data_IF_354387562896
#
_entry.id   IF_354387562896
#
_cell.length_a   1.000
_cell.length_b   1.000
_cell.length_c   1.000
_cell.angle_alpha   90.00
_cell.angle_beta   90.00
_cell.angle_gamma   90.00
#
_symmetry.space_group_name_H-M   'P 1'
#
loop_
_entity.id
_entity.type
_entity.pdbx_description
1 polymer ?
#
# COMPACT_ATOMS: atom_id res chain seq x y z
N UNK A 1 1.39 29.81 -21.94
CA UNK A 1 1.92 28.86 -20.54
C UNK A 1 0.38 27.93 -20.20
N UNK A 2 -0.82 27.88 -21.33
CA UNK A 2 -1.88 27.37 -21.02
C UNK A 2 -2.23 25.77 -21.55
N UNK A 3 -0.85 25.64 -22.14
CA UNK A 3 -0.73 23.96 -22.18
C UNK A 3 0.07 23.21 -21.64
N UNK A 4 0.43 24.07 -20.39
CA UNK A 4 1.55 23.13 -19.23
C UNK A 4 0.38 22.36 -18.47
N UNK A 5 -0.87 22.68 -18.09
CA UNK A 5 -1.79 22.00 -17.15
C UNK A 5 -2.70 20.63 -17.80
N UNK A 6 -2.47 20.71 -19.01
CA UNK A 6 -2.91 19.40 -19.75
C UNK A 6 -1.77 18.70 -20.01
N UNK A 7 -0.58 19.03 -20.32
CA UNK A 7 0.80 18.32 -20.83
C UNK A 7 1.06 17.49 -19.16
N UNK A 8 0.91 18.50 -18.21
CA UNK A 8 0.39 17.18 -16.46
C UNK A 8 -0.56 16.40 -16.62
N UNK A 9 -1.61 16.86 -17.07
CA UNK A 9 -2.68 15.57 -16.69
C UNK A 9 -2.41 14.68 -17.89
N UNK A 10 -2.18 14.85 -18.89
CA UNK A 10 -2.17 13.40 -19.82
C UNK A 10 -1.28 12.83 -19.37
N UNK A 11 0.11 13.19 -18.64
CA UNK A 11 0.88 12.45 -18.54
C UNK A 11 0.79 11.47 -16.97
N UNK A 12 0.03 12.02 -16.51
CA UNK A 12 -0.19 11.33 -15.31
C UNK A 12 -1.76 10.42 -15.32
N UNK A 13 -2.62 10.61 -16.33
CA UNK A 13 -3.27 10.14 -17.04
C UNK A 13 -2.68 8.75 -17.82
N UNK A 14 -1.85 9.03 -18.22
CA UNK A 14 -1.18 8.16 -19.45
C UNK A 14 0.06 7.04 -18.07
N UNK A 15 0.51 7.67 -17.23
CA UNK A 15 1.17 6.79 -16.07
C UNK A 15 0.41 6.06 -15.61
N UNK A 16 -1.04 6.28 -15.15
CA UNK A 16 -1.93 5.30 -14.50
C UNK A 16 -1.95 4.37 -15.00
N UNK A 17 -2.06 4.46 -16.97
CA UNK A 17 -2.65 3.41 -17.87
C UNK A 17 -1.51 2.41 -17.79
N UNK A 18 -0.91 2.97 -18.38
CA UNK A 18 0.64 2.50 -18.41
C UNK A 18 0.80 1.55 -16.76
N UNK A 19 1.06 2.10 -15.42
CA UNK A 19 0.60 1.36 -14.10
C UNK A 19 0.03 0.46 -13.78
N UNK A 20 -0.89 0.52 -14.30
CA UNK A 20 -2.65 -0.56 -14.34
C UNK A 20 -2.26 -1.64 -15.32
N UNK A 21 -1.95 -1.22 -16.67
CA UNK A 21 -2.52 -2.34 -17.64
C UNK A 21 -1.38 -2.59 -18.42
N UNK A 22 -0.36 -1.88 -18.05
CA UNK A 22 1.00 -2.69 -19.43
C UNK A 22 2.50 -2.80 -18.73
N UNK A 23 2.37 -2.29 -17.15
CA UNK A 23 3.60 -2.69 -16.18
C UNK A 23 3.58 -4.29 -15.80
N UNK A 24 4.62 -4.64 -16.83
CA UNK A 24 5.15 -6.05 -16.19
C UNK A 24 5.97 -6.06 -15.53
N UNK A 25 6.67 -7.40 -14.62
CA UNK A 25 7.51 -7.77 -14.04
C UNK A 25 8.82 -7.98 -15.43
N UNK A 26 9.96 -6.90 -15.10
CA UNK A 26 10.93 -6.90 -16.00
C UNK A 26 12.12 -7.23 -15.34
N UNK A 27 13.32 -7.54 -15.97
CA UNK A 27 14.60 -7.59 -15.47
C UNK A 27 14.82 -6.69 -14.32
N UNK A 28 14.85 -7.20 -12.71
CA UNK A 28 15.15 -6.60 -11.56
C UNK A 28 14.03 -5.65 -11.16
N UNK A 29 13.02 -6.04 -11.47
CA UNK A 29 11.80 -5.64 -10.96
C UNK A 29 10.75 -6.14 -10.24
N UNK A 30 10.38 -6.46 -8.61
CA UNK A 30 9.80 -7.37 -8.30
C UNK A 30 8.06 -7.65 -8.86
N UNK A 31 7.66 -8.70 -9.02
CA UNK A 31 6.28 -8.71 -9.41
C UNK A 31 5.48 -7.62 -8.78
N UNK A 32 5.54 -7.54 -7.23
CA UNK A 32 4.96 -6.78 -6.61
C UNK A 32 5.27 -5.40 -7.01
N UNK A 33 6.32 -5.15 -7.19
CA UNK A 33 6.38 -3.25 -7.67
C UNK A 33 5.77 -3.54 -8.98
N UNK A 34 5.91 -4.26 -9.88
CA UNK A 34 5.33 -3.70 -11.17
C UNK A 34 3.80 -3.77 -10.87
N UNK A 35 3.18 -4.18 -10.17
CA UNK A 35 1.53 -4.27 -9.47
C UNK A 35 1.17 -3.03 -8.61
N UNK A 36 2.22 -2.34 -8.55
CA UNK A 36 1.75 -1.34 -7.42
C UNK A 36 1.04 -0.61 -7.63
N UNK A 37 -0.02 -0.33 -8.64
CA UNK A 37 -0.77 0.42 -8.80
C UNK A 37 -2.16 -0.52 -9.02
N UNK A 38 -1.96 -1.92 -8.91
CA UNK A 38 -3.32 -2.58 -9.40
C UNK A 38 -3.41 -2.69 -7.68
N UNK A 39 -2.06 -3.21 -6.88
CA UNK A 39 -2.48 -3.77 -5.74
C UNK A 39 -2.88 -2.11 -5.09
N UNK A 40 -2.63 -1.08 -5.03
CA UNK A 40 -2.93 -0.21 -4.43
C UNK A 40 -4.86 0.05 -4.62
N UNK A 41 -4.65 -0.43 -5.97
CA UNK A 41 -6.41 -0.28 -6.21
C UNK A 41 -7.27 -0.72 -5.84
N UNK A 42 -6.52 -2.23 -5.50
CA UNK A 42 -7.29 -3.16 -5.02
C UNK A 42 -7.56 -3.90 -3.26
N UNK A 43 -6.81 -2.99 -3.05
CA UNK A 43 -6.69 -2.98 -1.55
C UNK A 43 -7.06 -1.76 -0.98
N UNK A 44 -7.00 -0.42 -1.29
CA UNK A 44 -6.55 1.03 -0.93
C UNK A 44 -8.27 1.64 -1.24
N UNK A 45 -7.78 1.68 -3.14
CA UNK A 45 -9.18 3.03 -3.72
C UNK A 45 -10.51 1.91 -3.91
N UNK A 46 -10.61 0.62 -4.18
CA UNK A 46 -11.25 0.32 -5.27
C UNK A 46 -10.97 0.70 -6.88
N UNK A 47 -11.36 0.06 -8.29
CA UNK A 47 -10.99 0.72 -9.69
C UNK A 47 -11.82 1.71 -9.68
N UNK A 48 -13.50 1.98 -8.97
CA UNK A 48 -14.16 2.93 -9.47
C UNK A 48 -13.42 4.22 -8.59
N UNK A 49 -12.69 3.93 -6.72
CA UNK A 49 -11.84 5.28 -6.36
C UNK A 49 -11.17 5.70 -7.25
N UNK A 50 -9.86 5.05 -7.85
CA UNK A 50 -8.75 5.60 -9.01
C UNK A 50 -9.39 5.97 -10.06
N UNK A 51 -10.25 5.72 -10.59
CA UNK A 51 -11.41 6.61 -11.69
C UNK A 51 -11.80 7.97 -11.08
N UNK A 52 -12.06 7.50 -9.65
CA UNK A 52 -12.92 9.14 -9.20
C UNK A 52 -11.58 9.96 -9.10
N UNK A 53 -10.69 9.57 -8.68
CA UNK A 53 -9.46 10.04 -8.20
C UNK A 53 -8.82 10.71 -9.29
N UNK A 54 -8.50 10.14 -10.80
CA UNK A 54 -8.37 10.58 -11.54
C UNK A 54 -9.47 11.94 -12.45
N UNK A 55 -10.36 12.04 -12.17
CA UNK A 55 -11.06 12.75 -12.95
C UNK A 55 -11.24 13.59 -11.87
N UNK A 56 -11.19 13.77 -10.34
CA UNK A 56 -10.84 14.94 -9.35
C UNK A 56 -9.77 15.28 -9.56
N UNK A 57 -8.42 14.94 -10.02
CA UNK A 57 -7.16 15.37 -10.38
C UNK A 57 -7.70 16.11 -11.76
N UNK A 58 -8.41 16.11 -12.79
CA UNK A 58 -8.83 16.53 -13.87
C UNK A 58 -9.63 18.18 -13.34
N UNK A 59 -9.98 18.12 -12.45
CA UNK A 59 -11.22 19.18 -12.06
C UNK A 59 -9.89 20.10 -11.31
N UNK A 60 -9.46 19.48 -10.55
CA UNK A 60 -8.24 20.04 -9.53
C UNK A 60 -7.44 20.94 -10.69
N UNK A 61 -6.46 20.20 -11.87
CA UNK A 61 -5.93 20.73 -12.45
C UNK A 61 -6.29 21.86 -13.81
N UNK A 62 -7.65 21.07 -14.39
CA UNK A 62 -8.16 22.80 -14.65
C UNK A 62 -8.37 23.91 -14.27
N UNK A 63 -9.20 23.78 -12.72
CA UNK A 63 -9.52 24.74 -12.54
C UNK A 63 -8.18 25.55 -11.14
N UNK A 64 -7.01 24.92 -11.14
CA UNK A 64 -6.61 25.04 -9.81
C UNK A 64 -4.99 25.18 -9.89
N UNK A 65 -4.79 24.52 -11.53
CA UNK A 65 -3.42 24.52 -11.79
C UNK A 65 -2.50 25.09 -11.21
N UNK A 66 -2.34 26.99 -11.23
CA UNK A 66 -1.24 27.66 -10.68
C UNK A 66 -1.40 27.81 -9.34
N UNK A 67 -2.53 28.04 -8.49
CA UNK A 67 -2.97 28.12 -7.11
C UNK A 67 -2.64 26.67 -6.85
N UNK A 68 -2.79 25.24 -7.15
CA UNK A 68 -2.12 24.17 -6.56
C UNK A 68 -1.24 23.72 -7.43
N UNK A 69 -0.10 24.28 -8.02
CA UNK A 69 0.90 23.82 -8.49
C UNK A 69 1.91 23.22 -7.33
N UNK A 70 2.23 23.93 -6.07
CA UNK A 70 2.98 22.97 -4.90
C UNK A 70 2.21 21.62 -4.63
N UNK A 71 1.13 21.27 -4.85
CA UNK A 71 0.63 20.21 -4.16
C UNK A 71 0.40 19.24 -5.70
N UNK A 72 0.14 20.05 -6.81
CA UNK A 72 -0.08 19.53 -7.71
C UNK A 72 1.45 18.40 -8.43
N UNK A 73 2.13 19.19 -8.76
CA UNK A 73 4.08 19.01 -8.10
C UNK A 73 4.23 17.98 -7.38
N UNK A 74 3.89 17.82 -6.16
CA UNK A 74 4.48 16.93 -5.03
C UNK A 74 3.51 15.62 -5.71
N UNK A 75 2.62 15.66 -5.79
CA UNK A 75 1.18 14.64 -5.75
C UNK A 75 2.41 14.26 -7.38
N UNK A 76 2.47 14.57 -8.57
CA UNK A 76 3.08 14.17 -9.66
C UNK A 76 4.35 13.74 -9.35
N UNK A 77 5.02 14.07 -8.73
CA UNK A 77 6.51 14.04 -8.64
C UNK A 77 6.63 12.49 -7.61
N UNK A 78 5.75 12.15 -6.86
CA UNK A 78 5.58 10.89 -6.17
C UNK A 78 4.78 9.47 -6.59
N UNK A 79 4.08 9.97 -7.67
CA UNK A 79 3.31 9.36 -8.46
C UNK A 79 4.21 8.78 -9.39
N UNK A 80 4.97 9.46 -10.10
CA UNK A 80 5.67 9.34 -11.30
C UNK A 80 7.02 8.50 -10.33
N UNK A 81 7.45 8.78 -9.20
CA UNK A 81 8.26 7.73 -8.34
C UNK A 81 7.74 6.41 -7.95
N UNK A 82 6.43 6.53 -7.22
CA UNK A 82 5.98 5.67 -6.99
C UNK A 82 5.73 4.38 -8.07
N UNK A 83 4.99 5.13 -9.51
CA UNK A 83 4.26 4.19 -10.27
C UNK A 83 5.03 3.94 -11.56
N UNK A 84 6.03 5.05 -11.92
CA UNK A 84 7.28 4.14 -13.14
C UNK A 84 8.55 3.80 -12.82
N UNK A 85 9.28 3.73 -12.01
CA UNK A 85 10.80 4.09 -11.49
C UNK A 85 10.64 2.90 -10.17
N UNK A 86 10.06 2.93 -8.91
CA UNK A 86 9.98 2.73 -7.49
C UNK A 86 11.24 1.36 -8.06
N UNK A 87 12.31 1.05 -7.20
CA UNK A 87 12.95 -0.16 -7.19
C UNK A 87 13.51 -0.23 -6.24
N UNK A 88 12.15 -0.62 -4.59
CA UNK A 88 12.70 -0.56 -3.23
C UNK A 88 12.38 -2.19 -3.19
N UNK A 89 13.28 -3.00 -2.56
CA UNK A 89 13.25 -4.44 -1.47
C UNK A 89 11.63 -4.66 -2.27
N UNK A 90 11.60 -5.81 -2.23
CA UNK A 90 10.40 -6.26 -2.56
C UNK A 90 8.96 -6.59 -1.69
N UNK A 91 9.38 -6.50 -0.05
CA UNK A 91 8.47 -6.78 0.60
C UNK A 91 7.34 -5.13 0.76
N UNK A 92 6.62 -5.64 -0.03
CA UNK A 92 5.48 -5.07 -0.42
C UNK A 92 4.62 -3.78 1.15
N UNK A 93 4.84 -4.53 2.14
CA UNK A 93 4.71 -3.23 3.51
C UNK A 93 5.53 -2.45 3.63
N UNK A 94 6.81 -2.66 3.45
CA UNK A 94 7.64 -1.26 3.66
C UNK A 94 7.44 -0.08 2.91
N UNK A 95 7.07 -0.95 1.62
CA UNK A 95 6.92 0.50 0.44
C UNK A 95 6.10 1.33 0.79
N UNK A 96 4.49 0.14 1.21
CA UNK A 96 3.43 1.00 1.82
C UNK A 96 3.24 1.86 2.97
N UNK A 97 4.22 1.50 3.79
CA UNK A 97 4.21 3.03 4.90
C UNK A 97 5.32 4.16 4.58
N UNK A 98 5.97 4.10 3.73
CA UNK A 98 6.76 5.48 3.06
C UNK A 98 6.13 6.36 2.37
N UNK A 99 5.30 5.60 1.16
CA UNK A 99 4.70 6.08 0.03
C UNK A 99 2.92 6.43 0.12
N UNK A 100 2.65 4.98 0.86
CA UNK A 100 0.92 5.05 0.69
C UNK A 100 0.76 6.50 1.41
N UNK A 101 1.20 6.67 2.77
CA UNK A 101 0.87 7.54 3.43
C UNK A 101 0.97 9.22 2.36
N UNK A 102 1.38 9.51 1.90
CA UNK A 102 1.18 10.82 0.72
C UNK A 102 -0.02 10.41 -0.42
N UNK A 103 0.40 9.19 -0.78
CA UNK A 103 -0.73 8.78 -2.35
C UNK A 103 -2.01 8.48 -1.86
N UNK A 104 -2.49 7.95 -0.53
CA UNK A 104 -3.52 7.75 -0.11
C UNK A 104 -4.75 9.05 0.04
N UNK A 105 -4.09 9.59 1.02
CA UNK A 105 -4.82 11.14 1.37
C UNK A 105 -4.65 11.89 0.48
N UNK A 106 -4.11 11.99 -0.86
CA UNK A 106 -3.90 12.56 -2.04
C UNK A 106 -5.02 11.99 -3.06
N UNK A 107 -5.46 10.96 -2.89
CA UNK A 107 -5.86 10.00 -4.04
C UNK A 107 -7.47 10.59 -3.38
N UNK A 108 -7.65 10.40 -1.82
CA UNK A 108 -9.00 10.85 -1.01
C UNK A 108 -9.38 11.98 -1.20
N UNK A 109 -8.24 13.33 -1.00
CA UNK A 109 -8.80 14.69 -1.61
C UNK A 109 -9.65 14.94 -3.11
N UNK A 110 -8.65 13.84 -4.61
CA UNK A 110 -8.98 13.77 -5.63
C UNK A 110 -10.46 13.44 -5.43
N UNK A 111 -10.70 12.02 -4.79
CA UNK A 111 -12.20 11.91 -4.80
C UNK A 111 -13.01 12.61 -4.07
N UNK A 112 -12.77 13.00 -3.21
CA UNK A 112 -13.61 14.27 -2.66
C UNK A 112 -14.14 15.21 -3.69
N UNK A 113 -12.86 15.28 -4.34
CA UNK A 113 -13.01 16.89 -5.38
C UNK A 113 -13.76 16.80 -6.41
N UNK A 114 -14.39 15.05 -7.29
CA UNK A 114 -15.04 14.83 -7.81
C UNK A 114 -16.23 14.35 -7.34
N UNK A 115 -16.50 14.15 -6.06
CA UNK A 115 -17.36 14.20 -5.24
C UNK A 115 -18.16 15.89 -5.60
N UNK A 116 -17.42 16.42 -4.96
CA UNK A 116 -18.11 18.26 -4.72
C UNK A 116 -17.85 19.40 -5.97
N UNK A 117 -16.87 18.95 -6.60
CA UNK A 117 -16.65 19.90 -7.96
C UNK A 117 -18.22 20.29 -8.90
N UNK A 118 -18.64 19.13 -9.15
CA UNK A 118 -20.02 19.60 -9.79
C UNK A 118 -20.96 21.04 -9.11
N UNK A 119 -20.80 20.65 -7.63
CA UNK A 119 -21.44 21.23 -7.21
C UNK A 119 -21.15 22.62 -6.71
N UNK A 120 -19.64 22.94 -6.78
CA UNK A 120 -18.97 24.42 -6.91
C UNK A 120 -19.54 25.06 -8.31
N UNK A 121 -19.39 24.01 -9.61
CA UNK A 121 -19.58 25.37 -10.93
C UNK A 121 -21.26 25.34 -11.16
N UNK A 122 -22.23 25.10 -10.45
CA UNK A 122 -23.46 25.41 -10.46
C UNK A 122 -23.94 26.09 -9.85
N UNK A 123 -22.86 26.51 -8.36
CA UNK A 123 -23.46 27.71 -7.04
C UNK A 123 -22.37 28.50 -7.41
N UNK A 124 -22.24 29.00 -8.50
CA UNK A 124 -21.98 30.68 -8.78
C UNK A 124 -22.80 30.76 -9.91
N UNK A 125 -24.47 30.38 -10.15
CA UNK A 125 -25.04 30.27 -11.03
C UNK A 125 -26.22 30.44 -9.81
N UNK A 126 -26.50 30.11 -8.70
CA UNK A 126 -27.53 29.98 -7.83
C UNK A 126 -26.81 30.34 -6.22
N UNK A 127 -27.55 31.72 -5.98
CA UNK A 127 -27.41 32.33 -4.72
C UNK A 127 -28.07 31.76 -3.52
N UNK A 128 -28.78 30.80 -3.56
CA UNK A 128 -29.71 30.40 -2.56
C UNK A 128 -29.08 29.00 -2.01
N UNK A 129 -29.04 29.57 -0.80
CA UNK A 129 -28.29 28.73 0.37
C UNK A 129 -29.06 26.88 0.60
N UNK A 130 -30.70 26.50 0.37
CA UNK A 130 -31.11 25.36 0.34
C UNK A 130 -30.37 24.74 -0.94
N UNK A 131 -30.37 25.58 -2.22
CA UNK A 131 -29.64 24.55 -3.44
C UNK A 131 -28.39 23.83 -3.22
N UNK A 132 -27.24 25.03 -2.33
CA UNK A 132 -26.37 24.53 -2.29
C UNK A 132 -26.16 23.25 -1.27
N UNK A 133 -27.08 23.15 -0.06
CA UNK A 133 -27.36 22.14 0.74
C UNK A 133 -27.65 20.43 -0.18
N UNK A 134 -28.65 20.66 -1.43
CA UNK A 134 -29.50 19.85 -2.01
C UNK A 134 -28.35 19.28 -3.09
N UNK A 135 -27.66 20.30 -3.38
CA UNK A 135 -26.41 19.76 -4.64
C UNK A 135 -25.16 19.02 -3.94
N UNK A 136 -25.06 19.50 -2.57
CA UNK A 136 -24.00 18.10 -2.09
C UNK A 136 -24.43 17.16 -1.54
N UNK A 137 -25.77 17.13 -1.48
CA UNK A 137 -26.34 14.81 -1.04
C UNK A 137 -25.11 14.22 -1.74
N UNK A 138 -25.86 14.57 -3.20
CA UNK A 138 -24.42 13.56 -4.17
C UNK A 138 -23.10 13.46 -3.67
N UNK A 139 -22.75 14.18 -3.25
CA UNK A 139 -21.57 13.97 -3.00
C UNK A 139 -21.22 13.76 -2.05
N UNK A 140 -21.96 13.63 -0.54
CA UNK A 140 -22.09 13.17 0.94
C UNK A 140 -22.55 11.71 0.51
N UNK A 141 -23.05 11.63 -0.11
CA UNK A 141 -23.53 10.04 -0.24
C UNK A 141 -22.95 9.45 -1.16
N UNK A 142 -21.77 9.85 -2.10
CA UNK A 142 -21.00 9.06 -2.95
C UNK A 142 -19.88 8.69 -1.59
N UNK A 143 -19.05 10.06 -0.52
CA UNK A 143 -18.39 9.78 0.20
C UNK A 143 -18.76 8.97 1.45
N UNK A 144 -19.85 8.96 2.26
CA UNK A 144 -20.35 7.79 2.97
C UNK A 144 -20.37 6.65 2.33
N UNK A 145 -20.94 6.17 1.23
CA UNK A 145 -20.67 4.74 0.49
C UNK A 145 -18.97 4.40 0.61
N UNK A 146 -18.29 5.14 0.52
CA UNK A 146 -16.85 4.96 0.51
C UNK A 146 -16.54 4.76 1.52
N UNK A 147 -16.66 5.68 2.28
CA UNK A 147 -16.48 5.20 3.53
C UNK A 147 -17.22 4.18 4.69
N UNK A 148 -18.08 3.74 4.37
CA UNK A 148 -18.58 2.30 4.58
C UNK A 148 -17.84 1.42 4.38
N UNK A 149 -17.25 1.43 2.79
CA UNK A 149 -16.94 0.92 2.55
C UNK A 149 -15.56 0.22 2.84
N UNK A 150 -14.85 1.12 3.01
CA UNK A 150 -13.46 1.22 3.55
C UNK A 150 -13.51 0.77 5.30
N UNK A 151 -14.79 0.99 5.81
CA UNK A 151 -14.59 0.16 7.00
C UNK A 151 -15.23 -1.05 7.47
N UNK A 152 -15.94 -1.14 5.91
CA UNK A 152 -16.10 -3.16 6.05
C UNK A 152 -15.12 -3.66 6.00
N UNK A 153 -13.91 -3.05 5.02
CA UNK A 153 -12.81 -4.11 4.63
C UNK A 153 -11.91 -3.78 6.09
N UNK A 154 -12.15 -2.70 6.68
CA UNK A 154 -10.84 -2.62 8.18
C UNK A 154 -11.52 -3.13 8.48
N UNK A 155 -12.19 -3.31 8.62
CA UNK A 155 -13.32 -4.38 10.61
C UNK A 155 -13.06 -5.54 10.78
N UNK A 156 -12.34 -6.53 9.83
CA UNK A 156 -11.87 -7.74 10.20
C UNK A 156 -10.25 -7.31 10.75
N UNK A 157 -9.83 -5.86 10.34
CA UNK A 157 -7.93 -6.19 10.69
C UNK A 157 -8.01 -5.75 11.83
N UNK A 158 -8.93 -4.90 12.17
CA UNK A 158 -8.95 -3.89 13.52
C UNK A 158 -9.37 -5.30 14.58
N UNK A 159 -10.09 -6.51 14.54
CA UNK A 159 -10.06 -7.45 15.13
C UNK A 159 -9.07 -8.86 15.23
N UNK A 160 -8.03 -8.84 14.19
CA UNK A 160 -6.96 -9.86 13.99
C UNK A 160 -5.68 -9.10 14.53
N UNK A 161 -5.44 -10.49 15.46
CA UNK A 161 -4.00 -10.26 15.97
C UNK A 161 -3.11 -11.30 15.01
N UNK A 162 -2.53 -10.62 15.15
CA UNK A 162 -1.00 -11.40 14.00
C UNK A 162 -0.46 -12.10 15.23
N UNK A 163 -0.31 -13.63 14.41
CA UNK A 163 0.26 -14.66 15.46
C UNK A 163 -0.46 -14.92 16.48
N UNK A 164 -1.44 -14.59 16.29
CA UNK A 164 -2.09 -15.11 17.70
C UNK A 164 -2.03 -16.70 17.84
N UNK A 165 -1.40 -16.37 19.81
CA UNK A 165 -1.46 -17.97 20.08
C UNK A 165 0.12 -18.49 20.32
N UNK A 166 0.98 -17.53 19.06
CA UNK A 166 2.21 -18.02 18.75
C UNK A 166 2.94 -18.32 20.23
N UNK A 167 3.24 -17.13 21.06
CA UNK A 167 3.92 -16.94 22.68
C UNK A 167 3.55 -18.54 23.34
N UNK A 168 2.44 -18.66 23.78
CA UNK A 168 2.30 -20.15 24.28
C UNK A 168 2.70 -21.28 23.79
N UNK A 169 2.45 -20.88 21.44
CA UNK A 169 3.11 -22.44 21.29
C UNK A 169 4.68 -22.56 21.32
N UNK A 170 4.95 -21.05 21.80
CA UNK A 170 7.07 -21.09 21.31
C UNK A 170 7.24 -21.52 22.74
N UNK A 171 6.86 -21.20 24.28
CA UNK A 171 6.84 -21.76 25.31
C UNK A 171 6.66 -23.37 25.37
N UNK A 172 5.44 -23.84 24.91
CA UNK A 172 5.19 -25.15 25.26
C UNK A 172 6.87 -26.02 24.16
N UNK A 173 6.78 -25.33 22.80
CA UNK A 173 7.70 -25.90 22.22
C UNK A 173 9.24 -25.65 22.91
N UNK A 174 9.90 -25.04 23.48
CA UNK A 174 10.49 -24.31 24.79
C UNK A 174 10.87 -25.81 25.45
N UNK A 175 9.89 -26.29 26.28
CA UNK A 175 10.28 -27.07 27.25
C UNK A 175 10.33 -28.63 26.70
N UNK A 176 10.56 -28.94 25.66
CA UNK A 176 10.89 -30.17 24.59
C UNK A 176 12.48 -30.22 24.98
N UNK A 177 13.07 -28.44 24.43
CA UNK A 177 14.78 -28.79 24.72
C UNK A 177 15.55 -28.59 26.03
N UNK A 178 16.63 -29.09 26.07
CA UNK A 178 17.48 -29.38 27.27
C UNK A 178 18.47 -27.81 27.23
N UNK A 179 18.89 -27.22 28.06
CA UNK A 179 19.87 -25.85 28.03
C UNK A 179 21.19 -26.35 26.82
N UNK A 180 21.35 -27.82 26.64
CA UNK A 180 22.81 -27.90 25.96
C UNK A 180 22.15 -28.51 24.46
N UNK A 181 20.98 -28.28 24.28
CA UNK A 181 20.49 -28.85 23.25
C UNK A 181 20.62 -27.72 21.81
N UNK A 182 20.93 -28.18 20.62
CA UNK A 182 21.30 -26.81 19.31
C UNK A 182 20.00 -27.24 18.58
N UNK A 183 19.01 -26.09 18.59
CA UNK A 183 18.13 -26.70 17.84
C UNK A 183 18.43 -25.61 16.79
N UNK A 184 17.79 -26.68 15.52
CA UNK A 184 17.98 -26.64 14.29
C UNK A 184 16.66 -25.96 13.79
N UNK A 185 16.64 -25.13 13.11
CA UNK A 185 15.29 -24.40 12.73
C UNK A 185 15.66 -24.53 10.95
N UNK A 186 15.05 -25.26 10.31
CA UNK A 186 14.74 -25.45 8.74
C UNK A 186 13.63 -24.23 8.47
N UNK A 187 14.64 -23.07 7.40
CA UNK A 187 13.92 -21.64 7.12
C UNK A 187 13.20 -22.36 5.93
N UNK A 188 12.29 -22.36 5.40
CA UNK A 188 11.87 -22.55 3.86
C UNK A 188 11.13 -21.39 3.37
N UNK A 189 10.93 -20.05 4.38
CA UNK A 189 10.76 -18.76 4.10
C UNK A 189 11.54 -17.85 5.27
N UNK A 190 11.94 -16.81 4.94
CA UNK A 190 12.52 -15.72 5.57
C UNK A 190 11.82 -15.35 6.77
N UNK A 191 10.42 -15.82 6.80
CA UNK A 191 9.67 -15.65 8.06
C UNK A 191 9.96 -16.56 9.42
N UNK A 192 10.53 -17.40 8.98
CA UNK A 192 10.72 -18.48 10.35
C UNK A 192 11.68 -18.49 10.88
N UNK A 193 12.62 -17.52 10.14
CA UNK A 193 13.88 -16.56 11.31
C UNK A 193 13.02 -15.86 12.34
N UNK A 194 12.15 -15.03 12.06
CA UNK A 194 11.80 -14.06 13.22
C UNK A 194 10.69 -15.00 13.80
N UNK A 195 9.76 -15.63 13.28
CA UNK A 195 9.17 -16.20 14.21
C UNK A 195 9.27 -17.20 15.06
N UNK A 196 10.37 -17.97 14.86
CA UNK A 196 10.33 -19.08 15.49
C UNK A 196 11.89 -19.26 16.66
N UNK A 197 12.95 -19.00 15.48
CA UNK A 197 14.48 -18.65 15.56
C UNK A 197 14.75 -17.34 17.16
N UNK A 198 14.19 -16.11 16.47
CA UNK A 198 14.73 -15.47 17.06
C UNK A 198 14.34 -15.27 18.72
N UNK A 199 12.52 -15.68 18.92
CA UNK A 199 12.54 -15.42 20.20
C UNK A 199 12.94 -17.01 20.86
N UNK A 200 13.19 -17.73 20.30
CA UNK A 200 14.04 -18.80 20.80
C UNK A 200 15.36 -18.50 21.75
N UNK A 201 16.29 -17.96 20.54
CA UNK A 201 17.28 -17.67 20.95
C UNK A 201 16.86 -16.32 22.21
N UNK A 202 16.34 -14.92 21.96
CA UNK A 202 16.71 -14.17 22.59
C UNK A 202 15.60 -14.31 24.20
N UNK A 203 14.63 -14.96 23.75
CA UNK A 203 13.74 -15.12 24.79
C UNK A 203 13.94 -16.09 26.03
N UNK A 204 14.23 -16.87 25.08
CA UNK A 204 14.50 -18.15 26.22
C UNK A 204 15.86 -18.97 25.87
N UNK A 205 16.99 -17.86 25.33
CA UNK A 205 18.25 -18.21 25.64
C UNK A 205 18.69 -19.91 24.84
N UNK A 206 18.49 -20.11 23.92
CA UNK A 206 18.34 -21.25 23.22
C UNK A 206 19.29 -21.69 22.34
N UNK A 207 20.48 -21.98 22.25
CA UNK A 207 21.65 -22.41 21.26
C UNK A 207 20.42 -22.81 19.85
N UNK A 208 20.37 -21.77 18.87
CA UNK A 208 19.50 -21.86 17.70
C UNK A 208 20.27 -21.57 16.22
N UNK A 209 20.55 -22.34 15.28
CA UNK A 209 21.06 -22.06 14.01
C UNK A 209 19.73 -22.64 12.88
N UNK A 210 19.88 -21.20 11.87
CA UNK A 210 18.72 -21.23 10.99
C UNK A 210 19.67 -22.11 10.06
N UNK A 211 18.82 -22.71 9.36
CA UNK A 211 19.50 -23.64 8.10
C UNK A 211 19.07 -22.72 6.51
N UNK A 212 19.94 -21.96 5.94
CA UNK A 212 19.61 -21.40 4.96
C UNK A 212 18.94 -21.78 3.86
N UNK A 213 18.81 -23.54 3.77
CA UNK A 213 18.68 -24.44 2.60
C UNK A 213 17.87 -25.59 3.54
N UNK A 214 16.57 -25.71 3.25
CA UNK A 214 15.66 -26.78 3.60
C UNK A 214 16.37 -28.30 3.63
N UNK A 215 17.73 -28.50 2.64
CA UNK A 215 18.77 -29.46 2.52
C UNK A 215 20.17 -28.76 2.47
N UNK A 216 20.93 -28.71 3.49
CA UNK A 216 21.96 -28.75 3.56
C UNK A 216 22.80 -29.86 2.90
N UNK A 217 24.03 -29.20 2.08
CA UNK A 217 25.04 -30.33 1.95
C UNK A 217 25.51 -31.39 2.77
N UNK A 218 25.09 -32.70 2.80
CA UNK A 218 25.78 -33.21 4.29
C UNK A 218 26.90 -33.41 4.73
N UNK A 219 27.96 -33.34 3.76
CA UNK A 219 28.77 -33.22 4.06
C UNK A 219 29.63 -32.15 4.74
N UNK A 220 29.48 -30.94 4.49
CA UNK A 220 29.72 -29.66 4.60
C UNK A 220 28.60 -29.77 6.44
N UNK A 221 27.33 -30.22 6.34
CA UNK A 221 26.37 -30.32 7.72
C UNK A 221 27.01 -31.02 8.77
N UNK A 222 27.51 -32.34 8.21
CA UNK A 222 28.22 -33.37 9.20
C UNK A 222 30.01 -32.94 9.48
N UNK A 223 30.35 -32.03 8.78
CA UNK A 223 31.34 -31.32 9.02
C UNK A 223 31.61 -29.96 9.72
N UNK A 224 30.28 -29.40 10.43
CA UNK A 224 29.36 -28.82 11.31
C UNK A 224 29.03 -29.55 12.10
N UNK A 225 28.77 -30.76 12.40
CA UNK A 225 28.39 -31.04 13.70
C UNK A 225 29.43 -31.78 14.47
N UNK A 226 30.43 -31.87 14.04
CA UNK A 226 31.63 -32.73 14.66
C UNK A 226 32.35 -31.41 15.52
#
# INVERSE_FOLDING_TARGET
QDWLPWVVLASLWSLAAYAYFFREPGYGLAVSDAEALRIITEFYLTPLGLIAALVGLSFLVYRFFWPGLAFISTAAVFSVFFFYKMRIIPEHFWTARRFISIILPFAFLMIATTAFSPLSWRLAIFNRRAIRMVCALPGTVVVLLFGYHYARQTAPILTHVEYAGLIPHIERLNTNFEDTDLVLVESRQASDMHVLALPLAYTYARDTLVLHRARPDNDTFLQFLR
#
